data_IF_862451725844
#
_entry.id   IF_862451725844
#
_cell.length_a   1.000
_cell.length_b   1.000
_cell.length_c   1.000
_cell.angle_alpha   90.00
_cell.angle_beta   90.00
_cell.angle_gamma   90.00
#
_symmetry.space_group_name_H-M   'P 1'
#
loop_
_entity.id
_entity.type
_entity.pdbx_description
1 polymer ?
#
# COMPACT_ATOMS: atom_id res chain seq x y z
N UNK A 1 6.71 -1.66 -8.28
CA UNK A 1 6.99 -1.14 -7.07
C UNK A 1 7.27 0.32 -7.77
N UNK A 2 8.08 0.33 -9.02
CA UNK A 2 8.10 1.87 -9.53
C UNK A 2 6.99 2.93 -9.87
N UNK A 3 5.77 2.14 -10.09
CA UNK A 3 4.58 3.00 -9.70
C UNK A 3 4.73 3.33 -8.37
N UNK A 4 4.77 2.85 -7.53
CA UNK A 4 4.65 3.36 -6.09
C UNK A 4 5.39 4.60 -5.95
N UNK A 5 6.71 4.51 -6.46
CA UNK A 5 7.97 5.23 -6.08
C UNK A 5 7.26 6.71 -7.00
N UNK A 6 7.01 6.70 -8.03
CA UNK A 6 6.87 7.70 -8.66
C UNK A 6 5.52 8.63 -8.54
N UNK A 7 4.48 8.09 -7.55
CA UNK A 7 3.92 8.72 -6.75
C UNK A 7 3.89 9.48 -5.61
N UNK A 8 4.64 8.59 -4.81
CA UNK A 8 5.29 8.43 -3.24
C UNK A 8 6.30 9.94 -3.42
N UNK A 9 7.10 9.73 -4.34
CA UNK A 9 7.88 10.88 -4.32
C UNK A 9 8.33 11.94 -5.38
N UNK A 10 8.64 13.28 -5.37
CA UNK A 10 9.03 14.33 -6.33
C UNK A 10 10.58 14.74 -6.26
N UNK A 11 10.77 13.92 -5.02
CA UNK A 11 12.41 14.56 -5.19
C UNK A 11 13.30 13.22 -4.83
N UNK A 12 14.55 13.20 -4.95
CA UNK A 12 15.13 12.48 -4.54
C UNK A 12 14.86 11.23 -3.54
N UNK A 13 14.94 9.61 -3.94
CA UNK A 13 14.61 8.68 -2.97
C UNK A 13 15.56 9.27 -1.67
N UNK A 14 14.50 9.24 0.11
CA UNK A 14 15.42 8.74 1.06
C UNK A 14 16.61 7.98 0.91
N UNK A 15 17.29 8.08 1.89
CA UNK A 15 18.69 6.85 1.76
C UNK A 15 18.06 5.23 1.98
N UNK A 16 16.96 5.49 3.25
CA UNK A 16 16.53 4.18 3.68
C UNK A 16 15.82 3.21 2.13
N UNK A 17 14.79 4.05 1.47
CA UNK A 17 14.11 3.86 0.22
C UNK A 17 15.20 3.18 -0.31
N UNK A 18 16.39 4.03 -0.82
CA UNK A 18 17.18 2.95 -1.88
C UNK A 18 18.20 2.00 -1.29
N UNK A 19 18.09 2.16 -0.02
CA UNK A 19 18.93 1.00 0.38
C UNK A 19 17.64 -0.33 0.56
N UNK A 20 16.84 -0.04 0.34
CA UNK A 20 15.46 -1.25 0.94
C UNK A 20 15.58 -1.90 -0.88
N UNK A 21 15.29 -1.10 -2.12
CA UNK A 21 15.48 -1.49 -3.47
C UNK A 21 16.83 -2.06 -3.79
N UNK A 22 18.13 -1.95 -3.47
CA UNK A 22 19.10 -2.06 -3.18
C UNK A 22 18.94 -4.04 -2.72
N UNK A 23 18.12 -3.98 -1.62
CA UNK A 23 18.45 -4.91 -1.07
C UNK A 23 17.23 -6.11 -1.96
N UNK A 24 15.91 -5.59 -2.41
CA UNK A 24 15.25 -6.38 -3.14
C UNK A 24 15.73 -6.61 -4.76
N UNK A 25 16.56 -5.64 -5.26
CA UNK A 25 17.31 -6.82 -6.44
C UNK A 25 18.25 -7.09 -6.11
N UNK A 26 19.13 -7.70 -4.92
CA UNK A 26 20.00 -8.52 -4.09
C UNK A 26 19.33 -9.91 -4.01
N UNK A 27 18.18 -9.71 -4.00
CA UNK A 27 17.21 -11.17 -3.88
C UNK A 27 16.69 -12.06 -5.11
N UNK A 28 17.08 -11.22 -6.11
CA UNK A 28 16.28 -11.85 -7.35
C UNK A 28 14.93 -12.70 -7.54
N UNK A 29 15.19 -13.33 -7.78
CA UNK A 29 14.24 -14.55 -7.59
C UNK A 29 13.35 -15.22 -6.09
N UNK A 30 14.29 -15.06 -5.04
CA UNK A 30 13.85 -15.12 -3.39
C UNK A 30 13.14 -13.54 -3.11
N UNK A 31 12.69 -13.05 -3.82
CA UNK A 31 12.20 -11.38 -3.33
C UNK A 31 10.93 -11.51 -2.20
N UNK A 32 9.93 -12.41 -1.88
CA UNK A 32 9.36 -12.43 -1.21
C UNK A 32 10.13 -12.97 0.51
N UNK A 33 11.02 -13.52 0.46
CA UNK A 33 11.91 -13.89 1.33
C UNK A 33 12.94 -12.64 1.76
N UNK A 34 13.04 -11.81 1.00
CA UNK A 34 13.80 -10.54 1.37
C UNK A 34 13.41 -9.81 2.37
N UNK A 35 14.53 -9.29 3.33
CA UNK A 35 14.76 -9.00 4.76
C UNK A 35 13.58 -7.85 5.16
N UNK A 36 13.24 -7.19 3.69
CA UNK A 36 12.72 -6.01 3.69
C UNK A 36 11.34 -5.78 3.86
N UNK A 37 11.00 -6.86 2.99
CA UNK A 37 9.81 -7.66 2.79
C UNK A 37 8.83 -8.77 4.12
N UNK A 38 8.14 -8.00 5.34
CA UNK A 38 7.36 -8.63 5.79
C UNK A 38 6.39 -9.48 5.63
N UNK A 39 6.28 -10.98 5.71
CA UNK A 39 4.98 -11.37 5.62
C UNK A 39 4.51 -11.38 6.65
N UNK A 40 3.23 -12.12 7.12
CA UNK A 40 2.41 -12.47 7.67
C UNK A 40 2.78 -13.19 8.43
N UNK A 41 1.94 -13.94 9.84
CA UNK A 41 2.20 -15.16 10.27
C UNK A 41 1.72 -16.26 9.68
N UNK A 42 0.80 -16.26 8.72
CA UNK A 42 -0.11 -17.42 8.03
C UNK A 42 1.32 -18.39 7.47
N UNK A 43 0.42 -19.79 7.60
CA UNK A 43 1.53 -20.43 6.70
C UNK A 43 0.68 -21.27 5.63
N UNK A 44 0.70 -21.20 3.98
CA UNK A 44 1.40 -20.02 3.27
C UNK A 44 1.09 -18.45 3.98
N UNK A 45 2.50 -17.94 3.76
CA UNK A 45 1.66 -16.36 3.92
C UNK A 45 0.55 -15.82 2.97
N UNK A 46 -0.67 -14.82 3.57
CA UNK A 46 -1.64 -14.50 2.67
C UNK A 46 -0.98 -12.98 2.30
N UNK A 47 -0.32 -12.20 2.82
CA UNK A 47 -0.10 -11.24 2.88
C UNK A 47 1.35 -10.68 3.07
N UNK A 48 2.23 -9.55 2.56
CA UNK A 48 3.72 -9.31 2.38
C UNK A 48 3.56 -7.79 2.15
N UNK A 49 4.23 -7.27 2.90
CA UNK A 49 4.49 -5.76 3.00
C UNK A 49 5.63 -5.05 2.92
N UNK A 50 5.83 -4.11 2.27
CA UNK A 50 7.39 -3.33 2.61
C UNK A 50 6.60 -1.97 3.09
N UNK A 51 7.30 -1.59 4.09
CA UNK A 51 7.27 -0.12 4.27
C UNK A 51 8.02 0.60 3.30
N UNK A 52 7.99 1.60 2.07
CA UNK A 52 8.80 2.55 1.58
C UNK A 52 8.67 4.46 1.82
N UNK A 53 7.13 4.20 2.68
CA UNK A 53 6.61 5.88 3.02
C UNK A 53 6.40 6.63 1.81
N UNK A 54 6.41 8.07 2.05
CA UNK A 54 5.95 8.86 0.93
C UNK A 54 6.95 9.86 1.11
N UNK A 55 7.11 11.17 0.72
CA UNK A 55 7.75 12.20 0.73
C UNK A 55 7.51 13.08 1.98
N UNK A 56 5.76 12.94 2.65
CA UNK A 56 5.57 13.84 3.60
C UNK A 56 5.73 12.68 4.86
N UNK A 57 5.19 11.07 4.25
CA UNK A 57 4.79 10.41 5.92
C UNK A 57 5.94 8.70 5.53
N UNK A 58 6.55 8.65 6.53
CA UNK A 58 7.47 7.72 6.50
C UNK A 58 6.65 6.14 6.67
N UNK A 59 5.74 5.96 7.24
CA UNK A 59 5.23 4.50 7.67
C UNK A 59 4.18 4.16 6.33
N UNK A 60 3.97 4.72 5.68
CA UNK A 60 3.30 4.05 4.21
C UNK A 60 3.61 2.93 3.80
N UNK A 61 3.17 2.21 3.57
CA UNK A 61 3.54 0.45 2.42
C UNK A 61 2.90 0.30 1.31
N UNK A 62 3.82 -0.47 0.83
CA UNK A 62 3.12 -1.33 -0.24
C UNK A 62 2.50 -2.47 0.00
N UNK A 63 1.77 -2.90 0.02
CA UNK A 63 1.32 -4.48 0.22
C UNK A 63 0.55 -5.56 -1.06
N UNK A 64 0.58 -6.55 -0.81
CA UNK A 64 0.21 -7.61 -1.75
C UNK A 64 -0.41 -8.48 -0.82
N UNK A 65 -1.73 -8.62 -0.98
CA UNK A 65 -2.66 -9.18 0.15
C UNK A 65 -3.50 -10.47 -0.65
N UNK A 66 -3.64 -11.50 -0.05
CA UNK A 66 -4.75 -12.16 -0.83
C UNK A 66 -5.94 -11.68 -0.93
N UNK A 67 -6.87 -11.97 -1.80
CA UNK A 67 -8.25 -11.66 -2.18
C UNK A 67 -9.06 -12.13 -0.89
N UNK A 68 -10.10 -11.42 -0.29
CA UNK A 68 -10.94 -12.07 0.60
C UNK A 68 -11.37 -13.44 0.00
N UNK A 69 -11.78 -13.67 -1.24
CA UNK A 69 -12.10 -15.42 -1.42
C UNK A 69 -11.27 -15.99 -1.98
N UNK A 70 -9.94 -15.58 -1.53
CA UNK A 70 -7.95 -16.59 -1.59
C UNK A 70 -8.10 -16.93 -3.29
N UNK A 71 -9.00 -16.04 -4.61
CA UNK A 71 -8.30 -16.20 -5.60
C UNK A 71 -6.75 -15.84 -6.16
N UNK A 72 -6.74 -14.72 -5.54
CA UNK A 72 -5.98 -13.83 -6.61
C UNK A 72 -5.11 -12.82 -5.30
N UNK A 73 -4.35 -12.40 -5.39
CA UNK A 73 -3.45 -11.45 -4.85
C UNK A 73 -3.74 -10.44 -5.36
N UNK A 74 -3.85 -9.41 -4.68
CA UNK A 74 -4.37 -7.52 -4.18
C UNK A 74 -3.11 -6.61 -4.26
N UNK A 75 -3.20 -5.92 -4.98
CA UNK A 75 -1.88 -4.84 -4.99
C UNK A 75 -2.82 -3.59 -3.92
N UNK A 76 -1.68 -3.31 -2.69
CA UNK A 76 -2.65 -2.15 -1.83
C UNK A 76 -1.45 -0.97 -1.74
N UNK A 77 -2.06 -0.02 -1.82
CA UNK A 77 -1.12 1.21 -1.08
C UNK A 77 -1.51 1.59 -0.08
N UNK A 78 -1.29 0.77 1.59
CA UNK A 78 -1.41 1.26 2.65
C UNK A 78 -0.76 2.31 3.46
N UNK A 79 -1.85 3.43 3.74
CA UNK A 79 -1.58 4.68 4.31
C UNK A 79 -0.67 4.09 5.77
N UNK A 80 -1.84 3.39 6.73
CA UNK A 80 -1.13 3.24 7.87
C UNK A 80 -1.36 4.47 8.81
N UNK A 81 -1.73 5.39 8.53
CA UNK A 81 -1.75 6.97 9.53
C UNK A 81 -2.63 6.70 10.78
N UNK A 82 -4.29 5.85 10.43
CA UNK A 82 -5.17 6.38 11.36
C UNK A 82 -4.42 5.54 12.87
N UNK A 83 -3.65 4.83 12.99
CA UNK A 83 -3.46 4.27 13.61
C UNK A 83 -2.74 5.08 14.67
N UNK A 84 -2.06 6.02 14.28
CA UNK A 84 -1.29 6.91 15.34
C UNK A 84 -2.01 8.55 14.66
N UNK A 85 -3.06 8.62 14.80
CA UNK A 85 -3.85 9.76 13.99
C UNK A 85 -3.92 10.17 16.32
N UNK A 86 -4.10 11.33 16.39
CA UNK A 86 -3.87 12.27 17.48
C UNK A 86 -5.46 12.14 17.70
N UNK A 87 -5.29 12.67 19.26
CA UNK A 87 -6.77 12.82 19.82
C UNK A 87 -7.42 14.40 19.32
N UNK A 88 -8.69 14.23 18.62
CA UNK A 88 -9.06 15.36 18.60
C UNK A 88 -8.81 16.35 19.07
N UNK A 89 -8.69 16.74 20.35
CA UNK A 89 -8.30 17.34 21.67
C UNK A 89 -6.29 18.13 21.29
N UNK A 90 -6.46 17.63 20.79
CA UNK A 90 -4.48 17.87 20.10
C UNK A 90 -4.32 18.68 19.21
N UNK A 91 -3.28 19.80 19.36
CA UNK A 91 -3.00 20.99 18.50
C UNK A 91 -2.87 20.50 17.16
N UNK A 92 -2.12 19.32 16.75
CA UNK A 92 -1.79 18.58 15.81
C UNK A 92 -2.89 18.04 15.14
N UNK A 93 -3.85 17.71 15.39
CA UNK A 93 -5.13 16.56 14.96
C UNK A 93 -5.54 17.65 13.47
N UNK A 94 -5.41 18.73 12.97
CA UNK A 94 -5.83 19.29 12.32
C UNK A 94 -5.05 19.12 11.27
N UNK A 95 -3.79 19.28 11.88
CA UNK A 95 -2.59 18.87 10.74
C UNK A 95 -2.57 17.43 10.11
N UNK A 96 -2.79 16.49 10.88
CA UNK A 96 -2.54 15.22 10.94
C UNK A 96 -4.06 15.03 10.23
N UNK A 97 -5.20 15.18 10.36
CA UNK A 97 -6.10 14.87 9.22
C UNK A 97 -5.64 15.39 7.91
N UNK A 98 -5.46 16.58 7.88
CA UNK A 98 -4.69 17.27 6.38
C UNK A 98 -3.69 15.97 5.62
N UNK A 99 -2.95 15.43 6.54
CA UNK A 99 -1.82 14.63 6.21
C UNK A 99 -3.05 13.35 5.50
N UNK A 100 -3.61 12.50 6.67
CA UNK A 100 -4.35 11.81 6.02
C UNK A 100 -5.14 11.44 4.78
N UNK A 101 -5.59 13.01 4.36
CA UNK A 101 -6.13 12.58 3.26
C UNK A 101 -5.23 12.98 2.32
N UNK A 102 -4.24 14.09 2.43
CA UNK A 102 -2.95 13.61 1.12
C UNK A 102 -2.61 11.93 0.78
N UNK A 103 -2.59 11.25 1.79
CA UNK A 103 -2.19 9.78 2.11
C UNK A 103 -2.77 9.26 1.53
N UNK A 104 -4.49 9.75 1.61
CA UNK A 104 -5.39 8.53 1.03
C UNK A 104 -5.72 9.29 -0.45
N UNK A 105 -5.44 10.15 -1.13
CA UNK A 105 -5.31 10.91 -2.64
C UNK A 105 -4.36 10.27 -3.37
N UNK A 106 -3.09 10.08 -2.52
CA UNK A 106 -1.94 9.41 -3.03
C UNK A 106 -1.96 7.98 -3.12
N UNK A 107 -2.78 7.35 -2.14
CA UNK A 107 -3.14 5.84 -1.97
C UNK A 107 -3.56 5.65 -3.27
N UNK A 108 -4.76 6.55 -3.47
CA UNK A 108 -6.00 6.22 -4.68
C UNK A 108 -5.04 6.63 -5.95
N UNK A 109 -4.36 7.16 -5.89
CA UNK A 109 -3.57 7.31 -6.84
C UNK A 109 -2.45 6.29 -7.67
N UNK A 110 -1.70 5.92 -7.05
CA UNK A 110 -0.92 4.61 -6.85
C UNK A 110 -2.15 3.66 -7.19
N UNK A 111 -2.98 2.69 -7.20
CA UNK A 111 -3.72 1.52 -6.74
C UNK A 111 -4.34 2.18 -8.43
N UNK A 112 -4.89 3.43 -8.49
CA UNK A 112 -5.36 3.59 -10.27
C UNK A 112 -4.22 3.59 -11.48
N UNK A 113 -3.16 3.79 -11.02
CA UNK A 113 -1.93 3.64 -11.68
C UNK A 113 -1.68 2.06 -11.95
N UNK A 114 -1.83 1.71 -10.79
CA UNK A 114 -1.40 0.09 -10.70
C UNK A 114 -2.77 -0.68 -11.68
N UNK A 115 -3.95 -0.31 -11.76
CA UNK A 115 -5.12 -0.71 -12.67
C UNK A 115 -5.15 -0.51 -13.84
N UNK A 116 -4.19 0.36 -13.95
CA UNK A 116 -4.21 1.10 -16.04
C UNK A 116 -3.28 0.06 -16.14
N UNK A 117 -2.47 -0.45 -15.90
CA UNK A 117 -1.53 -1.17 -16.37
C UNK A 117 -2.06 -2.55 -15.75
N UNK A 118 -3.09 -3.21 -15.69
CA UNK A 118 -3.78 -4.31 -15.56
C UNK A 118 -3.22 -5.45 -14.21
N UNK A 119 -2.91 -4.33 -13.03
CA UNK A 119 -2.65 -4.77 -11.84
C UNK A 119 -3.79 -4.71 -11.10
N UNK A 120 -3.96 -6.45 -10.39
CA UNK A 120 -5.55 -6.39 -9.66
C UNK A 120 -4.92 -5.51 -8.35
N UNK A 121 -5.78 -4.71 -7.80
CA UNK A 121 -5.99 -3.66 -6.26
C UNK A 121 -7.04 -4.27 -5.90
N UNK A 122 -6.80 -3.58 -4.40
CA UNK A 122 -7.88 -4.02 -3.57
C UNK A 122 -9.16 -3.45 -3.74
N UNK A 123 -8.89 -2.22 -4.33
CA UNK A 123 -9.61 -0.47 -4.67
C UNK A 123 -10.94 -1.44 -6.37
N UNK A 124 -10.17 -1.92 -6.78
CA UNK A 124 -10.64 -2.32 -7.81
C UNK A 124 -11.93 -3.79 -7.24
N UNK A 125 -11.34 -4.62 -6.35
CA UNK A 125 -11.91 -5.65 -6.07
C UNK A 125 -13.19 -5.54 -5.22
N UNK A 126 -12.86 -4.43 -3.95
CA UNK A 126 -13.88 -3.81 -3.59
C UNK A 126 -15.13 -3.50 -4.71
N UNK A 127 -14.66 -2.99 -5.58
CA UNK A 127 -15.65 -2.37 -6.56
C UNK A 127 -16.09 -3.23 -7.07
N UNK A 128 -15.61 -3.77 -7.97
CA UNK A 128 -16.47 -5.40 -7.98
C UNK A 128 -17.67 -6.05 -7.46
N UNK A 129 -16.90 -6.16 -6.04
CA UNK A 129 -17.92 -6.52 -5.14
C UNK A 129 -19.15 -7.11 -5.34
N UNK A 130 -18.48 -4.86 -4.32
CA UNK A 130 -19.97 -3.95 -3.97
C UNK A 130 -20.98 -4.14 -5.14
N UNK A 131 -20.80 -4.57 -6.21
CA UNK A 131 -21.53 -4.34 -7.43
C UNK A 131 -22.33 -5.39 -7.95
N UNK A 132 -21.47 -6.60 -7.42
CA UNK A 132 -21.75 -8.30 -7.43
C UNK A 132 -23.09 -7.88 -6.12
N UNK A 133 -22.96 -7.87 -5.57
CA UNK A 133 -24.14 -7.76 -3.99
C UNK A 133 -25.32 -7.04 -4.70
N UNK A 134 -25.00 -5.83 -5.10
CA UNK A 134 -26.18 -4.70 -5.52
C UNK A 134 -26.99 -6.05 -6.60
N UNK A 135 -26.30 -6.26 -7.23
CA UNK A 135 -27.23 -7.40 -8.78
C UNK A 135 -27.54 -8.71 -8.20
N UNK A 136 -27.20 -8.99 -6.57
CA UNK A 136 -27.56 -10.68 -5.49
C UNK A 136 -29.03 -9.89 -5.20
N UNK A 137 -29.84 -8.61 -4.94
CA UNK A 137 -30.59 -8.45 -4.14
C UNK A 137 -31.92 -7.93 -4.79
N UNK A 138 -32.24 -8.28 -5.88
CA UNK A 138 -33.10 -7.95 -7.71
C UNK A 138 -33.85 -9.58 -7.25
#
# INVERSE_FOLDING_TARGET
>A
IEIYLRYAFTSELPLLVRSQLDTIKGCGADVFKCAVIVPDQHNPPTRYAIRLGNESYPHMKLVIELAPNNEKFLFRADTHDRHVCPSSRSPEYIRFCQLMEKNQKMAESIEFAWENEGLPTFRAYLREDLRRRQSMQI
#
